data_IF_019589761199
#
_entry.id   IF_019589761199
#
_cell.length_a   1.000
_cell.length_b   1.000
_cell.length_c   1.000
_cell.angle_alpha   90.00
_cell.angle_beta   90.00
_cell.angle_gamma   90.00
#
_symmetry.space_group_name_H-M   'P 1'
#
loop_
_entity.id
_entity.type
_entity.pdbx_description
1 polymer ?
#
# COMPACT_ATOMS: atom_id res chain seq x y z
N UNK A 1 -8.38 -11.91 35.19
CA UNK A 1 -7.57 -13.42 34.89
C UNK A 1 -8.84 -14.26 33.82
N UNK A 2 -8.21 -14.49 32.43
CA UNK A 2 -8.51 -15.39 31.54
C UNK A 2 -6.79 -14.72 30.59
N UNK A 3 -5.95 -15.60 30.32
CA UNK A 3 -5.23 -16.10 29.00
C UNK A 3 -6.22 -17.09 28.59
N UNK A 4 -6.63 -16.97 27.16
CA UNK A 4 -6.88 -18.08 26.45
C UNK A 4 -5.92 -18.75 25.68
N UNK A 5 -6.26 -20.21 25.92
CA UNK A 5 -5.91 -21.34 25.65
C UNK A 5 -5.84 -21.61 24.37
N UNK A 6 -6.06 -21.56 23.26
CA UNK A 6 -6.25 -22.25 21.96
C UNK A 6 -5.61 -23.44 21.98
N UNK A 7 -6.22 -24.40 22.31
CA UNK A 7 -5.65 -26.01 21.99
C UNK A 7 -5.69 -26.08 20.63
N UNK A 8 -4.67 -26.64 19.66
CA UNK A 8 -4.69 -27.65 19.05
C UNK A 8 -5.35 -27.11 17.52
N UNK A 9 -4.43 -26.55 16.90
CA UNK A 9 -4.35 -26.83 14.87
C UNK A 9 -3.59 -27.88 14.51
N UNK A 10 -4.12 -28.96 14.23
CA UNK A 10 -3.69 -30.25 13.63
C UNK A 10 -2.36 -29.66 12.48
N UNK A 11 -1.58 -29.27 12.40
CA UNK A 11 -0.43 -28.87 11.45
C UNK A 11 0.45 -30.24 11.25
N UNK A 12 -0.44 -31.12 10.17
CA UNK A 12 0.04 -32.37 9.49
C UNK A 12 0.59 -33.46 10.73
N UNK A 13 -0.76 -33.46 11.27
CA UNK A 13 -0.58 -34.74 12.48
C UNK A 13 0.54 -34.28 13.69
N UNK A 14 0.59 -32.77 13.64
CA UNK A 14 1.46 -32.57 14.39
C UNK A 14 0.91 -31.63 15.59
N UNK A 15 0.48 -31.50 16.81
CA UNK A 15 -0.64 -30.80 17.72
C UNK A 15 0.84 -29.29 18.17
N UNK A 16 0.11 -28.15 18.02
CA UNK A 16 0.74 -26.90 17.83
C UNK A 16 0.09 -26.15 18.93
N UNK A 17 0.65 -26.03 19.84
CA UNK A 17 0.08 -24.83 21.33
C UNK A 17 0.21 -23.03 20.48
N UNK A 18 -1.35 -22.76 20.74
CA UNK A 18 -0.93 -21.22 20.86
C UNK A 18 -1.73 -20.79 21.76
N UNK A 19 -0.82 -19.65 22.47
CA UNK A 19 -1.21 -18.87 23.96
C UNK A 19 -1.14 -17.89 23.49
N UNK A 20 -2.49 -16.73 23.45
CA UNK A 20 -3.08 -15.04 23.18
C UNK A 20 -2.81 -14.53 24.53
N UNK A 21 -1.54 -14.22 24.68
CA UNK A 21 -1.22 -13.20 25.95
C UNK A 21 -2.32 -11.82 26.22
N UNK A 22 -2.36 -10.84 27.24
CA UNK A 22 -3.26 -9.86 27.15
C UNK A 22 -2.95 -8.71 26.41
N UNK A 23 -1.54 -9.10 26.00
CA UNK A 23 -1.16 -7.59 25.30
C UNK A 23 -0.94 -7.99 23.57
N UNK A 24 -1.68 -8.89 23.29
CA UNK A 24 -1.97 -9.36 21.96
C UNK A 24 -1.18 -10.03 21.19
N UNK A 25 -0.05 -10.71 21.86
CA UNK A 25 1.14 -11.45 21.44
C UNK A 25 0.42 -12.77 21.54
N UNK A 26 1.08 -13.49 20.60
CA UNK A 26 1.50 -15.43 20.51
C UNK A 26 2.19 -15.54 20.98
N UNK A 27 2.39 -16.79 22.29
CA UNK A 27 3.31 -17.77 22.27
C UNK A 27 3.16 -18.67 21.29
N UNK A 28 3.96 -19.86 21.41
CA UNK A 28 3.65 -20.93 20.90
C UNK A 28 4.88 -22.20 20.42
N UNK A 29 4.75 -23.28 20.78
CA UNK A 29 5.83 -24.53 20.33
C UNK A 29 5.62 -24.41 18.99
N UNK A 30 5.27 -23.92 17.79
CA UNK A 30 5.88 -23.61 16.59
C UNK A 30 6.57 -22.13 16.16
N UNK A 31 7.04 -21.79 15.27
CA UNK A 31 7.58 -20.84 15.04
C UNK A 31 6.87 -19.79 14.25
N UNK A 32 6.45 -18.70 15.48
CA UNK A 32 5.16 -17.99 14.98
C UNK A 32 5.85 -16.54 13.53
N UNK A 33 5.42 -16.36 12.45
CA UNK A 33 5.94 -15.22 11.90
C UNK A 33 5.71 -14.27 11.65
N UNK A 34 3.91 -14.65 12.04
CA UNK A 34 3.50 -13.32 11.76
C UNK A 34 2.16 -13.18 12.34
N UNK A 35 1.50 -12.01 12.96
CA UNK A 35 0.27 -11.66 14.05
C UNK A 35 -0.48 -10.89 13.23
N UNK A 36 -1.29 -10.53 12.90
CA UNK A 36 -2.32 -9.49 12.75
C UNK A 36 -4.01 -9.70 13.23
N UNK A 37 -4.64 -8.86 13.61
CA UNK A 37 -6.09 -8.80 13.74
C UNK A 37 -6.86 -8.57 12.77
N UNK A 38 -8.17 -9.53 12.58
CA UNK A 38 -8.71 -9.53 11.23
C UNK A 38 -9.84 -9.99 11.43
N UNK A 39 -10.74 -9.43 10.76
CA UNK A 39 -12.42 -10.19 11.21
C UNK A 39 -12.67 -10.98 9.83
N UNK A 40 -12.98 -12.20 10.03
CA UNK A 40 -13.40 -13.26 9.27
C UNK A 40 -14.09 -14.03 10.23
N UNK A 41 -15.85 -14.13 9.40
CA UNK A 41 -16.92 -14.42 10.61
C UNK A 41 -17.08 -14.14 12.18
N UNK A 42 -16.24 -13.56 12.42
CA UNK A 42 -15.94 -12.42 13.64
C UNK A 42 -14.49 -11.83 14.04
N UNK A 43 -14.12 -11.39 14.99
CA UNK A 43 -12.62 -10.96 15.15
C UNK A 43 -11.99 -12.11 15.85
N UNK A 44 -10.96 -12.19 14.75
CA UNK A 44 -9.98 -13.29 15.05
C UNK A 44 -8.37 -12.70 14.87
N UNK A 45 -7.66 -13.49 15.28
CA UNK A 45 -6.21 -12.99 15.23
C UNK A 45 -5.57 -14.39 13.63
N UNK A 46 -4.82 -13.68 12.89
CA UNK A 46 -4.21 -14.34 11.72
C UNK A 46 -3.22 -13.96 12.51
N UNK A 47 -2.81 -15.64 12.54
CA UNK A 47 -1.11 -16.58 12.94
C UNK A 47 -0.64 -16.97 11.39
N UNK A 48 0.49 -16.27 11.26
CA UNK A 48 1.46 -17.43 10.26
C UNK A 48 2.40 -18.25 11.24
N UNK A 49 1.84 -19.60 11.07
CA UNK A 49 2.99 -20.50 11.93
C UNK A 49 3.72 -21.32 10.99
N UNK A 50 4.96 -21.48 11.49
CA UNK A 50 5.80 -22.53 10.51
C UNK A 50 6.16 -23.30 11.41
N UNK A 51 6.48 -24.82 11.04
CA UNK A 51 6.76 -26.02 11.63
C UNK A 51 7.67 -26.79 10.45
N UNK A 52 8.82 -27.13 11.28
CA UNK A 52 9.82 -28.08 9.98
C UNK A 52 9.99 -26.86 8.85
N UNK A 53 9.51 -27.49 7.71
CA UNK A 53 9.46 -26.80 6.06
C UNK A 53 7.80 -26.44 5.75
N UNK A 54 7.10 -26.15 6.54
CA UNK A 54 5.48 -25.87 6.42
C UNK A 54 5.43 -24.85 7.06
N UNK A 55 4.28 -24.12 6.57
CA UNK A 55 3.77 -23.04 7.32
C UNK A 55 2.06 -22.62 7.07
N UNK A 56 1.77 -22.42 7.65
CA UNK A 56 -0.54 -22.01 7.83
C UNK A 56 -0.34 -21.09 8.15
N UNK A 57 -1.66 -20.96 7.73
CA UNK A 57 -2.23 -19.60 8.13
C UNK A 57 -3.39 -19.74 8.91
N UNK A 58 -3.60 -19.34 10.36
CA UNK A 58 -4.99 -19.57 10.94
C UNK A 58 -5.92 -18.42 11.70
N UNK A 59 -7.07 -18.39 11.13
CA UNK A 59 -7.67 -17.22 11.85
C UNK A 59 -8.26 -18.05 13.11
N UNK A 60 -7.46 -17.48 14.42
CA UNK A 60 -7.80 -17.85 16.14
C UNK A 60 -8.87 -16.88 16.64
N UNK A 61 -9.63 -17.48 17.33
CA UNK A 61 -10.89 -16.65 17.42
C UNK A 61 -10.76 -16.84 18.97
N UNK A 62 -11.59 -15.64 20.18
CA UNK A 62 -11.29 -15.28 20.97
C UNK A 62 -12.06 -16.97 22.06
N UNK A 63 -12.91 -17.35 21.12
CA UNK A 63 -13.21 -18.42 21.95
C UNK A 63 -12.45 -19.69 22.35
N UNK A 64 -11.16 -19.78 21.63
CA UNK A 64 -10.16 -20.65 21.47
C UNK A 64 -10.30 -21.82 20.61
N UNK A 65 -11.47 -21.38 19.46
CA UNK A 65 -11.35 -22.10 18.49
C UNK A 65 -10.63 -21.45 17.36
N UNK A 66 -9.98 -22.42 16.01
CA UNK A 66 -9.03 -21.77 15.26
C UNK A 66 -9.54 -22.51 13.96
N UNK A 67 -9.52 -21.56 12.58
CA UNK A 67 -9.63 -22.23 11.27
C UNK A 67 -8.52 -21.82 10.07
N UNK A 68 -7.75 -23.05 9.43
CA UNK A 68 -6.97 -22.83 9.09
C UNK A 68 -7.69 -22.07 7.79
N UNK A 69 -6.72 -20.96 7.61
CA UNK A 69 -7.08 -20.39 6.30
C UNK A 69 -6.07 -20.90 4.80
N UNK A 70 -6.39 -21.41 4.15
CA UNK A 70 -5.36 -21.57 2.70
C UNK A 70 -4.80 -20.94 2.10
N UNK A 71 -3.53 -20.57 1.74
CA UNK A 71 -2.87 -19.69 1.24
C UNK A 71 -3.53 -19.90 -0.77
N UNK A 72 -3.50 -18.82 -1.44
CA UNK A 72 -4.22 -18.55 -2.21
C UNK A 72 -2.76 -17.99 -3.44
N UNK A 73 -2.72 -18.71 -4.29
CA UNK A 73 -1.49 -17.97 -5.24
C UNK A 73 -2.33 -16.96 -6.29
N UNK A 74 -2.18 -15.54 -6.06
CA UNK A 74 -3.32 -14.43 -6.95
C UNK A 74 -2.02 -14.24 -8.34
N UNK A 75 -3.29 -13.91 -9.29
CA UNK A 75 -2.23 -13.17 -10.49
C UNK A 75 -2.35 -12.01 -10.89
N UNK A 76 -0.97 -11.25 -10.87
CA UNK A 76 -0.98 -9.95 -11.43
C UNK A 76 -1.03 -10.08 -13.04
N UNK A 77 -2.88 -8.97 -13.23
CA UNK A 77 -2.47 -9.74 -14.59
C UNK A 77 -2.11 -7.61 -14.96
N UNK A 78 -2.15 -6.92 -14.32
CA UNK A 78 -1.12 -5.56 -15.38
C UNK A 78 -1.41 -4.54 -14.16
N UNK A 79 -0.57 -3.71 -14.52
CA UNK A 79 -0.59 -2.30 -13.97
C UNK A 79 -1.55 -1.71 -14.59
N UNK A 80 -2.15 -0.88 -13.79
CA UNK A 80 -3.50 0.04 -15.04
C UNK A 80 -3.12 1.93 -14.08
N UNK A 81 -4.37 2.76 -14.20
CA UNK A 81 -4.51 3.74 -13.99
C UNK A 81 -5.86 3.56 -13.57
N UNK A 82 -6.21 3.78 -12.26
CA UNK A 82 -7.50 3.46 -11.65
C UNK A 82 -7.94 4.94 -11.22
N UNK A 83 -9.03 5.44 -11.98
CA UNK A 83 -9.89 6.39 -11.59
C UNK A 83 -10.39 6.70 -10.02
N UNK A 84 -10.20 7.09 -8.80
CA UNK A 84 -10.94 7.46 -7.48
C UNK A 84 -10.61 9.17 -7.63
N UNK A 85 -12.41 9.60 -6.96
CA UNK A 85 -12.48 10.97 -6.99
C UNK A 85 -12.01 11.74 -7.61
N UNK A 86 -12.20 11.10 -9.09
CA UNK A 86 -11.29 12.54 -9.90
C UNK A 86 -10.29 12.42 -10.67
N UNK A 87 -9.57 11.69 -9.77
CA UNK A 87 -7.75 11.84 -9.40
C UNK A 87 -7.59 10.23 -10.35
N UNK A 88 -6.54 9.95 -11.27
CA UNK A 88 -5.94 8.85 -11.59
C UNK A 88 -4.46 8.40 -10.07
N UNK A 89 -4.57 7.23 -10.10
CA UNK A 89 -3.79 6.37 -9.56
C UNK A 89 -3.17 5.63 -10.45
N UNK A 90 -1.94 4.76 -10.24
CA UNK A 90 -1.26 3.94 -10.42
C UNK A 90 -1.43 2.81 -9.18
N UNK A 91 -2.15 1.15 -10.13
CA UNK A 91 -2.71 0.39 -9.50
C UNK A 91 -1.92 -0.95 -9.94
N UNK A 92 -1.77 -1.39 -9.13
CA UNK A 92 -1.60 -2.95 -9.26
C UNK A 92 -3.20 -3.88 -9.58
N UNK A 93 -3.61 -4.62 -10.74
CA UNK A 93 -4.96 -5.60 -10.85
C UNK A 93 -4.53 -6.93 -10.12
N UNK A 94 -5.06 -7.42 -9.07
CA UNK A 94 -5.05 -9.04 -8.65
C UNK A 94 -5.76 -9.41 -8.74
N UNK A 95 -5.74 -10.61 -9.53
CA UNK A 95 -6.67 -11.63 -9.98
C UNK A 95 -6.90 -12.90 -8.81
N UNK A 96 -7.91 -13.07 -8.11
CA UNK A 96 -7.86 -14.40 -6.59
C UNK A 96 -8.89 -15.42 -7.31
N UNK A 97 -8.59 -16.43 -7.66
CA UNK A 97 -9.54 -17.90 -7.50
C UNK A 97 -9.51 -18.70 -6.19
N UNK A 98 -10.81 -17.95 -5.54
CA UNK A 98 -10.97 -18.44 -4.74
C UNK A 98 -12.22 -18.22 -4.04
N UNK A 99 -13.25 -19.40 -3.92
CA UNK A 99 -14.75 -19.54 -3.31
C UNK A 99 -14.94 -19.44 -2.16
N UNK A 100 -13.64 -19.52 -0.94
CA UNK A 100 -13.54 -19.51 0.88
C UNK A 100 -12.96 -18.08 0.73
N UNK A 101 -12.43 -18.13 2.36
CA UNK A 101 -11.54 -17.25 2.79
C UNK A 101 -10.42 -17.77 2.91
N UNK A 102 -9.43 -16.96 2.34
CA UNK A 102 -8.12 -17.41 2.12
C UNK A 102 -7.19 -16.13 2.50
N UNK A 103 -6.11 -16.71 2.03
CA UNK A 103 -5.05 -14.94 2.38
C UNK A 103 -4.25 -15.42 1.16
N UNK A 104 -3.84 -14.12 0.37
CA UNK A 104 -2.74 -13.97 -0.52
C UNK A 104 -2.23 -12.93 -0.18
N UNK A 105 -0.89 -13.00 -0.93
CA UNK A 105 -0.02 -11.63 -1.18
C UNK A 105 0.33 -11.12 -2.21
N UNK A 106 0.96 -9.72 -2.92
CA UNK A 106 1.31 -9.33 -3.67
C UNK A 106 2.68 -8.74 -3.02
N UNK A 107 3.78 -9.12 -4.12
CA UNK A 107 5.09 -7.79 -3.97
C UNK A 107 4.47 -6.23 -4.57
N UNK A 108 4.35 -5.42 -3.80
CA UNK A 108 4.95 -3.95 -3.82
C UNK A 108 5.34 -3.64 -5.34
N UNK A 109 5.05 -2.57 -6.35
CA UNK A 109 5.79 -2.17 -7.39
C UNK A 109 6.38 -1.14 -6.36
N UNK A 110 5.87 -0.18 -5.83
CA UNK A 110 6.77 0.80 -4.72
C UNK A 110 6.61 0.37 -3.34
N UNK A 111 7.40 0.91 -2.83
CA UNK A 111 7.82 1.29 -1.34
C UNK A 111 7.42 2.28 -0.83
N UNK A 112 5.80 2.96 -1.70
CA UNK A 112 5.14 4.04 -0.83
C UNK A 112 4.93 4.04 0.45
N UNK A 113 4.56 4.84 1.13
CA UNK A 113 4.05 4.83 2.44
C UNK A 113 2.41 4.89 2.35
N UNK A 114 1.68 4.81 1.37
CA UNK A 114 0.66 5.48 1.36
C UNK A 114 0.39 4.37 -0.12
N UNK A 115 -0.41 3.06 0.71
CA UNK A 115 -0.80 2.08 -0.36
C UNK A 115 -1.82 1.57 0.23
N UNK A 116 -3.49 1.73 -0.38
CA UNK A 116 -4.67 1.48 -0.26
C UNK A 116 -4.80 -0.02 -0.88
N UNK A 117 -5.40 -1.08 -0.87
CA UNK A 117 -6.14 -2.19 -1.35
C UNK A 117 -8.00 -1.39 -1.14
N UNK A 118 -7.91 -1.84 -2.76
CA UNK A 118 -10.21 -2.09 -3.12
C UNK A 118 -10.10 -3.40 -3.26
N UNK A 119 -11.05 -4.01 -3.28
CA UNK A 119 -11.75 -4.60 -3.92
C UNK A 119 -13.05 -4.14 -4.97
N UNK A 120 -12.64 -5.00 -6.09
CA UNK A 120 -14.01 -4.87 -7.03
C UNK A 120 -15.54 -5.48 -6.37
N UNK A 121 -15.63 -4.65 -6.89
CA UNK A 121 -17.82 -4.89 -6.58
C UNK A 121 -18.56 -4.68 -7.67
N UNK A 122 -19.65 -4.99 -7.82
CA UNK A 122 -20.79 -4.88 -8.51
C UNK A 122 -21.39 -3.48 -9.10
N UNK A 123 -21.05 -2.68 -7.35
CA UNK A 123 -21.23 -1.23 -7.69
C UNK A 123 -19.82 -0.25 -7.82
N UNK A 124 -18.29 -0.50 -8.39
CA UNK A 124 -16.84 -0.08 -8.38
C UNK A 124 -16.63 -0.71 -7.19
N UNK A 125 -15.82 -0.04 -6.48
CA UNK A 125 -14.32 -0.52 -5.86
C UNK A 125 -14.97 0.19 -3.99
N UNK A 126 -14.41 -1.22 -3.31
CA UNK A 126 -14.45 -1.26 -2.35
C UNK A 126 -13.28 -1.06 -0.81
N UNK A 127 -13.08 0.05 -0.36
CA UNK A 127 -11.66 0.02 0.04
C UNK A 127 -11.55 -1.57 1.22
N UNK A 128 -10.35 -1.93 1.33
CA UNK A 128 -10.68 -2.61 2.62
C UNK A 128 -10.01 -2.38 3.50
N UNK A 129 -9.74 -2.14 4.80
CA UNK A 129 -9.23 -1.94 5.83
C UNK A 129 -8.21 -2.43 6.73
N UNK A 130 -7.80 -2.06 7.81
CA UNK A 130 -6.56 -2.57 8.38
C UNK A 130 -7.39 -4.22 8.88
N UNK A 131 -7.81 -4.67 8.96
CA UNK A 131 -8.68 -5.64 9.48
C UNK A 131 -9.00 -6.94 7.82
N UNK A 132 -8.65 -6.54 6.98
CA UNK A 132 -8.73 -7.13 5.71
C UNK A 132 -7.56 -6.93 4.96
N UNK A 133 -6.85 -5.91 5.06
CA UNK A 133 -5.29 -6.53 4.45
C UNK A 133 -4.32 -5.64 5.33
N UNK A 134 -3.19 -5.93 5.17
CA UNK A 134 -2.35 -5.69 5.99
C UNK A 134 -0.45 -5.20 5.21
N UNK A 135 0.29 -4.61 5.51
CA UNK A 135 2.00 -4.41 4.80
C UNK A 135 2.99 -5.25 5.85
N UNK A 136 3.30 -6.13 5.08
CA UNK A 136 4.28 -6.92 5.73
C UNK A 136 5.83 -7.43 4.64
N UNK A 137 7.15 -7.01 5.27
CA UNK A 137 8.29 -7.41 4.17
C UNK A 137 7.88 -7.15 2.95
N UNK A 138 7.68 -5.66 2.72
CA UNK A 138 7.20 -5.11 1.09
C UNK A 138 6.27 -5.77 0.04
N UNK A 139 5.44 -6.53 1.30
CA UNK A 139 4.21 -7.49 0.16
C UNK A 139 3.09 -6.70 1.33
N UNK A 140 1.79 -6.74 0.60
CA UNK A 140 0.49 -6.40 0.48
C UNK A 140 0.03 -8.09 0.83
N UNK A 141 -0.59 -8.02 2.48
CA UNK A 141 -1.37 -9.66 2.85
C UNK A 141 -2.75 -9.04 2.53
N UNK A 142 -3.37 -10.09 1.80
CA UNK A 142 -5.11 -9.49 2.11
C UNK A 142 -5.68 -10.65 2.74
N UNK A 143 -6.69 -10.58 3.47
CA UNK A 143 -7.84 -11.72 3.96
C UNK A 143 -8.61 -11.50 3.29
N UNK A 144 -9.32 -12.26 2.66
CA UNK A 144 -10.33 -12.74 1.98
C UNK A 144 -11.43 -13.12 2.59
N UNK A 145 -12.64 -12.25 2.13
CA UNK A 145 -14.32 -12.91 1.32
C UNK A 145 -14.33 -12.71 -0.20
N UNK A 146 -14.95 -13.64 -0.37
CA UNK A 146 -14.68 -14.29 -2.03
C UNK A 146 -14.99 -13.00 -2.94
N UNK A 147 -14.20 -12.35 -3.48
CA UNK A 147 -14.08 -11.74 -4.34
C UNK A 147 -13.42 -11.62 -5.51
N UNK A 148 -13.28 -11.35 -6.56
CA UNK A 148 -12.32 -12.15 -7.30
C UNK A 148 -11.23 -11.49 -8.25
N UNK A 149 -11.10 -9.55 -7.78
CA UNK A 149 -9.74 -8.83 -8.55
C UNK A 149 -10.01 -8.01 -7.22
N UNK A 150 -8.90 -7.73 -7.09
CA UNK A 150 -8.46 -6.86 -5.72
C UNK A 150 -7.62 -5.23 -7.18
N UNK A 151 -7.37 -4.36 -6.35
CA UNK A 151 -6.46 -3.29 -6.65
C UNK A 151 -5.60 -2.99 -5.20
N UNK A 152 -4.34 -2.71 -5.71
CA UNK A 152 -2.85 -2.51 -4.84
C UNK A 152 -3.05 -0.93 -5.59
N UNK A 153 -3.47 0.04 -4.78
CA UNK A 153 -3.68 1.73 -5.12
C UNK A 153 -2.25 2.19 -4.51
N UNK A 154 -1.69 2.35 -5.60
CA UNK A 154 -0.41 3.36 -5.13
C UNK A 154 -0.53 5.06 -4.76
N UNK A 155 -0.85 5.40 -3.86
CA UNK A 155 -0.76 6.66 -3.89
C UNK A 155 0.85 7.82 -4.04
N UNK A 156 0.62 8.74 -5.19
CA UNK A 156 1.58 9.47 -5.30
C UNK A 156 1.85 9.99 -3.82
N UNK A 157 2.71 10.38 -3.28
CA UNK A 157 3.01 11.73 -2.48
C UNK A 157 2.35 12.50 -3.13
N UNK A 158 1.45 13.13 -2.32
CA UNK A 158 0.78 14.60 -2.74
C UNK A 158 2.32 15.21 -3.04
N UNK A 159 2.52 15.64 -4.74
CA UNK A 159 3.74 17.07 -5.03
C UNK A 159 2.86 18.10 -4.21
N UNK A 160 3.69 18.78 -3.11
CA UNK A 160 3.07 20.09 -2.97
C UNK A 160 2.96 20.23 -4.13
N UNK A 161 1.32 20.47 -4.53
CA UNK A 161 1.28 21.67 -5.45
C UNK A 161 1.13 22.90 -5.09
N UNK A 162 2.09 23.38 -5.03
CA UNK A 162 2.39 25.24 -4.58
C UNK A 162 1.31 25.43 -5.51
N UNK A 163 0.23 26.37 -5.40
CA UNK A 163 -0.65 27.08 -6.16
C UNK A 163 0.12 27.68 -7.31
N UNK A 164 0.28 27.62 -8.26
CA UNK A 164 0.72 28.27 -9.56
C UNK A 164 -0.65 28.90 -9.41
N UNK A 165 -0.74 30.07 -8.87
CA UNK A 165 -2.03 31.01 -9.69
C UNK A 165 -2.31 30.99 -11.11
N UNK A 166 -3.34 30.29 -11.76
CA UNK A 166 -3.86 29.92 -12.96
C UNK A 166 -3.52 31.55 -13.36
N UNK A 167 -2.63 32.40 -13.77
CA UNK A 167 -2.55 32.95 -14.92
C UNK A 167 -2.82 32.49 -16.20
N UNK A 168 -3.78 32.98 -16.34
CA UNK A 168 -4.12 32.80 -18.03
C UNK A 168 -3.05 34.00 -18.72
N UNK A 169 -2.52 33.32 -19.81
CA UNK A 169 -2.34 33.71 -20.70
C UNK A 169 -1.66 35.13 -20.55
N UNK A 170 -0.20 35.10 -21.05
CA UNK A 170 0.73 36.57 -21.13
C UNK A 170 1.99 36.02 -21.15
N UNK A 171 2.11 35.10 -22.25
CA UNK A 171 3.42 34.62 -22.58
C UNK A 171 3.92 35.39 -23.98
N UNK A 172 4.34 36.46 -23.62
CA UNK A 172 4.53 37.64 -25.12
C UNK A 172 5.08 38.86 -24.52
N UNK A 173 5.59 38.97 -23.22
CA UNK A 173 6.31 40.10 -23.00
C UNK A 173 7.87 39.84 -22.06
N UNK A 174 7.92 38.59 -21.65
CA UNK A 174 9.41 38.43 -21.16
C UNK A 174 10.35 38.44 -21.92
N UNK A 175 10.74 37.95 -23.23
CA UNK A 175 11.52 38.13 -24.38
C UNK A 175 11.97 39.47 -24.24
N UNK A 176 10.89 40.47 -24.35
CA UNK A 176 11.62 41.52 -25.22
C UNK A 176 12.21 42.49 -23.78
N UNK A 177 11.94 42.50 -22.29
CA UNK A 177 12.33 43.05 -21.62
C UNK A 177 13.94 42.92 -21.19
N UNK A 178 14.39 41.20 -21.55
CA UNK A 178 15.84 40.83 -21.49
C UNK A 178 16.42 41.41 -22.54
N UNK A 179 15.94 41.76 -23.48
CA UNK A 179 16.68 42.19 -24.66
C UNK A 179 16.49 43.73 -24.54
N UNK A 180 15.84 44.76 -24.15
CA UNK A 180 15.96 46.17 -23.29
C UNK A 180 17.14 46.27 -23.05
N UNK A 181 17.08 45.63 -21.50
CA UNK A 181 17.75 45.84 -20.34
C UNK A 181 19.80 45.17 -21.28
N UNK A 182 19.70 44.36 -21.91
CA UNK A 182 21.19 44.07 -23.05
C UNK A 182 21.32 45.06 -23.67
N UNK A 183 20.83 45.88 -24.23
CA UNK A 183 20.96 46.88 -25.37
C UNK A 183 20.97 47.97 -24.45
N UNK A 184 20.81 48.30 -23.64
CA UNK A 184 21.01 49.19 -22.68
C UNK A 184 22.33 49.18 -21.48
N UNK A 185 22.87 47.81 -21.22
CA UNK A 185 23.92 47.89 -20.89
C UNK A 185 25.32 47.71 -21.95
N UNK A 186 24.88 47.52 -23.29
CA UNK A 186 25.87 47.61 -24.09
C UNK A 186 26.02 49.75 -24.58
N UNK A 187 25.10 50.10 -24.60
CA UNK A 187 25.06 51.49 -24.72
C UNK A 187 25.78 52.25 -23.85
N UNK A 188 25.79 51.96 -22.87
CA UNK A 188 26.59 52.74 -21.47
C UNK A 188 27.90 52.19 -21.63
N UNK A 189 28.36 50.87 -21.78
CA UNK A 189 29.62 50.64 -22.01
C UNK A 189 30.53 51.28 -22.61
N UNK A 190 29.85 51.44 -23.67
CA UNK A 190 30.40 52.52 -25.40
C UNK A 190 30.53 54.00 -24.70
N UNK A 191 29.37 54.13 -24.37
CA UNK A 191 29.56 55.66 -23.79
C UNK A 191 31.08 56.10 -22.15
N UNK A 192 30.87 54.95 -21.93
CA UNK A 192 32.04 55.14 -20.76
C UNK A 192 33.28 54.92 -21.33
N UNK A 193 33.54 53.62 -22.52
CA UNK A 193 34.53 53.77 -23.48
C UNK A 193 35.04 54.81 -24.52
N UNK A 194 34.01 55.70 -25.00
CA UNK A 194 34.36 56.97 -25.47
C UNK A 194 34.96 58.08 -24.48
N UNK A 195 34.26 58.31 -23.03
CA UNK A 195 34.23 58.83 -21.98
C UNK A 195 35.80 58.47 -21.55
N UNK A 196 36.27 57.57 -21.62
CA UNK A 196 37.87 56.98 -20.90
C UNK A 196 38.74 57.80 -22.33
N UNK A 197 38.33 57.39 -23.43
CA UNK A 197 39.50 57.84 -24.49
C UNK A 197 39.20 59.00 -24.96
N UNK A 198 38.47 60.09 -24.54
CA UNK A 198 38.84 61.79 -24.30
C UNK A 198 39.61 62.26 -23.39
N UNK A 199 39.87 61.32 -22.47
CA UNK A 199 40.42 62.27 -21.20
C UNK A 199 41.95 61.62 -21.64
#
# INVERSE_FOLDING_TARGET
MTSYDSLLSDMMGVQVLLVFTKDGQVESTAYVNLTHPIYVRGTATLVLVSLNYSSTFLAVYHNGSSVQLPRVSPTIEKVISLRLDGRNYTSQEVVVNSTLPSVFNVSLLNHTNYIYVAAETDHGFRFLNDSQYFLSSGRVFVINDPVSTYFVVYSQTPVSVIPVPSQSSALSAAQGYLLYVLVGIVVVLIAAIVYYIRK
#
